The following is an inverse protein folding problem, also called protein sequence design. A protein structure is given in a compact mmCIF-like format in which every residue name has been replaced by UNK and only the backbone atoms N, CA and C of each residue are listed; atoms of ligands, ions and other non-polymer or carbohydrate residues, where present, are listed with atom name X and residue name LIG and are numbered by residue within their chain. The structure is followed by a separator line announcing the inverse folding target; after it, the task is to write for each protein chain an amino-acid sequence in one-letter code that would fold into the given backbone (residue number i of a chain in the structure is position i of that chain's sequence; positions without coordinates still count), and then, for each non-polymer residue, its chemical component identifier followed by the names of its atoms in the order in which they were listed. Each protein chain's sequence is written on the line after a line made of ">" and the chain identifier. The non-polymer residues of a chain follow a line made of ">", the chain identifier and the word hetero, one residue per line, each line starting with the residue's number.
data_IF_194731959592
#
_entry.id   IF_194731959592
#
_cell.length_a   1.000
_cell.length_b   1.000
_cell.length_c   1.000
_cell.angle_alpha   90.00
_cell.angle_beta   90.00
_cell.angle_gamma   90.00
#
_symmetry.space_group_name_H-M   'P 1'
#
loop_
_entity.id
_entity.type
_entity.pdbx_description
1 polymer ?
#
# COMPACT_ATOMS: atom_id res chain seq x y z
N UNK A 1 28.86 -35.25 16.27
CA UNK A 1 28.81 -36.15 14.91
C UNK A 1 27.44 -35.87 14.23
N UNK A 2 28.36 -35.47 13.05
CA UNK A 2 27.22 -34.92 11.26
C UNK A 2 27.07 -36.09 11.19
N UNK A 3 25.30 -36.41 10.84
CA UNK A 3 25.43 -37.85 9.79
C UNK A 3 25.30 -37.52 8.53
N UNK A 4 26.33 -37.42 7.52
CA UNK A 4 25.82 -36.94 6.17
C UNK A 4 24.82 -38.05 5.98
N UNK A 5 23.66 -37.79 5.00
CA UNK A 5 22.64 -38.67 4.56
C UNK A 5 23.18 -38.39 3.16
N UNK A 6 23.01 -40.26 3.15
CA UNK A 6 23.42 -41.00 1.93
C UNK A 6 23.04 -40.80 0.60
N UNK A 7 23.06 -40.09 -0.65
CA UNK A 7 22.71 -39.82 -2.00
C UNK A 7 21.94 -41.22 -2.91
N UNK A 8 21.79 -42.16 -1.81
CA UNK A 8 20.66 -43.24 -2.43
C UNK A 8 19.71 -43.17 -1.75
N UNK A 9 19.75 -42.39 -0.50
CA UNK A 9 18.00 -41.97 0.29
C UNK A 9 17.25 -40.72 -0.81
N UNK A 10 18.12 -40.43 -1.58
CA UNK A 10 17.10 -39.05 -2.46
C UNK A 10 16.67 -39.87 -3.40
N UNK A 11 17.48 -40.96 -4.05
CA UNK A 11 16.96 -41.24 -5.17
C UNK A 11 15.54 -42.41 -5.37
N UNK A 12 15.47 -42.74 -4.01
CA UNK A 12 14.10 -43.84 -3.99
C UNK A 12 12.79 -43.12 -3.05
N UNK A 13 12.91 -41.52 -3.35
CA UNK A 13 11.75 -40.72 -3.20
C UNK A 13 11.26 -39.83 -4.94
N UNK A 14 11.83 -40.65 -5.41
CA UNK A 14 11.86 -39.93 -7.20
C UNK A 14 11.28 -41.14 -8.21
N UNK A 15 10.83 -42.39 -7.53
CA UNK A 15 10.55 -43.27 -7.94
C UNK A 15 9.20 -43.74 -8.05
N UNK A 16 8.31 -43.08 -7.21
CA UNK A 16 6.97 -43.66 -7.00
C UNK A 16 5.50 -42.68 -7.83
N UNK A 17 6.04 -41.94 -8.67
CA UNK A 17 5.05 -40.50 -9.59
C UNK A 17 5.10 -40.61 -10.85
N UNK A 18 5.33 -41.99 -11.64
CA UNK A 18 4.83 -42.39 -12.93
C UNK A 18 4.53 -43.31 -12.75
N UNK A 19 2.95 -43.75 -13.10
CA UNK A 19 2.15 -44.55 -13.65
C UNK A 19 0.76 -44.12 -12.99
N UNK A 20 -0.05 -43.56 -13.95
CA UNK A 20 -1.31 -43.11 -13.87
C UNK A 20 -2.05 -42.01 -15.26
N UNK A 21 -1.13 -42.35 -16.10
CA UNK A 21 -1.68 -41.02 -17.30
C UNK A 21 -3.16 -41.73 -17.60
N UNK A 22 -4.12 -41.57 -16.57
CA UNK A 22 -5.65 -41.03 -16.73
C UNK A 22 -5.72 -39.47 -17.29
N UNK A 23 -5.69 -39.28 -18.63
CA UNK A 23 -6.26 -37.95 -19.43
C UNK A 23 -7.86 -37.45 -18.45
N UNK A 24 -7.45 -36.85 -17.33
CA UNK A 24 -8.74 -36.00 -16.57
C UNK A 24 -8.14 -34.62 -16.89
N UNK A 25 -8.72 -34.27 -17.41
CA UNK A 25 -8.51 -32.23 -17.84
C UNK A 25 -8.76 -32.05 -16.39
N UNK A 26 -8.35 -32.20 -15.35
CA UNK A 26 -8.03 -31.20 -14.08
C UNK A 26 -8.08 -29.82 -15.07
N UNK A 27 -9.52 -29.69 -14.52
CA UNK A 27 -9.27 -27.90 -14.73
C UNK A 27 -8.46 -27.82 -13.46
N UNK A 28 -7.73 -27.01 -13.44
CA UNK A 28 -6.62 -26.17 -12.33
C UNK A 28 -7.47 -24.97 -12.05
N UNK A 29 -7.85 -25.41 -10.36
CA UNK A 29 -8.77 -24.97 -9.53
C UNK A 29 -8.63 -23.53 -10.03
N UNK A 30 -8.98 -22.75 -9.79
CA UNK A 30 -8.81 -21.35 -10.79
C UNK A 30 -8.46 -20.60 -9.69
N UNK A 31 -7.14 -20.44 -9.00
CA UNK A 31 -6.48 -20.12 -7.59
C UNK A 31 -7.02 -18.44 -7.52
N UNK A 32 -7.90 -18.75 -6.76
CA UNK A 32 -8.88 -17.49 -6.08
C UNK A 32 -9.01 -17.53 -4.76
N UNK A 33 -8.67 -16.06 -4.17
CA UNK A 33 -8.22 -15.40 -3.06
C UNK A 33 -8.53 -13.91 -3.03
N UNK A 34 -8.04 -13.39 -1.60
CA UNK A 34 -8.52 -12.13 -1.21
C UNK A 34 -7.71 -11.63 -0.45
N UNK A 35 -7.42 -10.35 -0.12
CA UNK A 35 -6.70 -9.61 0.83
C UNK A 35 -7.43 -8.68 1.30
N UNK A 36 -7.36 -8.33 2.62
CA UNK A 36 -8.02 -7.29 3.29
C UNK A 36 -6.38 -6.06 3.25
N UNK A 37 -7.08 -4.91 2.83
CA UNK A 37 -6.21 -4.27 2.85
C UNK A 37 -6.43 -2.59 3.45
N UNK A 38 -5.68 -1.88 4.36
CA UNK A 38 -5.86 -1.13 4.87
C UNK A 38 -4.84 -0.13 4.59
N UNK A 39 -5.31 0.93 4.16
CA UNK A 39 -4.45 2.25 3.84
C UNK A 39 -3.88 3.18 4.85
N UNK A 40 -3.67 4.19 4.69
CA UNK A 40 -3.33 5.43 6.10
C UNK A 40 -3.96 4.59 7.21
N UNK A 41 -3.18 4.06 8.26
CA UNK A 41 -3.87 4.08 9.94
C UNK A 41 -3.79 5.10 11.00
N UNK A 42 -2.39 5.36 10.96
CA UNK A 42 -1.65 6.13 11.69
C UNK A 42 -1.95 6.06 13.18
N UNK A 43 -1.51 4.91 13.46
CA UNK A 43 -1.55 3.92 15.45
C UNK A 43 -1.03 5.52 15.76
N UNK A 44 -1.82 5.51 16.65
CA UNK A 44 -1.52 6.41 17.91
C UNK A 44 -2.30 5.36 19.28
N UNK A 45 -1.61 6.18 20.25
CA UNK A 45 -2.55 5.61 21.74
C UNK A 45 -3.32 6.74 21.86
N UNK A 46 -4.73 6.09 22.61
CA UNK A 46 -5.66 6.71 23.26
C UNK A 46 -5.24 8.01 24.00
N UNK A 47 -4.25 7.62 25.11
CA UNK A 47 -3.51 8.69 25.62
C UNK A 47 -2.10 9.58 24.58
N UNK A 48 -2.95 10.77 24.61
CA UNK A 48 -2.06 11.84 24.29
C UNK A 48 -0.31 11.62 24.37
N UNK A 49 0.32 11.45 25.84
CA UNK A 49 1.10 11.45 26.26
C UNK A 49 1.88 10.33 26.57
N UNK A 50 1.76 9.31 25.49
CA UNK A 50 2.66 8.16 25.20
C UNK A 50 3.47 8.31 24.34
N UNK A 51 3.19 8.67 23.83
CA UNK A 51 4.57 8.67 22.15
C UNK A 51 5.12 10.34 22.20
N UNK A 52 3.72 11.25 22.72
CA UNK A 52 4.31 12.67 22.10
C UNK A 52 4.79 13.80 23.57
N UNK A 53 4.91 13.12 24.50
CA UNK A 53 5.23 13.54 25.81
C UNK A 53 6.88 14.48 25.75
N UNK A 54 7.48 13.80 25.09
CA UNK A 54 8.95 14.64 24.62
C UNK A 54 9.31 15.82 23.39
N UNK A 55 7.90 15.85 22.83
CA UNK A 55 7.74 16.55 21.01
C UNK A 55 7.57 18.09 21.76
N UNK A 56 8.65 18.70 21.60
CA UNK A 56 8.74 20.48 21.76
C UNK A 56 8.60 21.11 20.55
N UNK A 57 7.64 21.48 19.85
CA UNK A 57 8.00 22.07 18.84
C UNK A 57 8.55 23.51 18.96
N UNK A 58 9.67 24.01 18.18
CA UNK A 58 9.59 25.41 18.00
C UNK A 58 8.84 26.72 18.60
N UNK A 59 8.81 27.45 19.73
CA UNK A 59 8.19 28.50 19.48
C UNK A 59 7.76 29.31 18.81
N UNK A 60 6.67 29.68 18.26
CA UNK A 60 6.04 30.74 17.23
C UNK A 60 6.56 29.95 15.82
N UNK A 61 6.72 28.82 15.93
CA UNK A 61 6.79 28.07 14.60
C UNK A 61 4.99 27.43 14.25
N UNK A 62 5.17 27.14 13.20
CA UNK A 62 3.67 27.04 12.30
C UNK A 62 3.27 25.75 13.63
N UNK A 63 4.58 25.09 13.49
CA UNK A 63 4.07 23.19 14.16
C UNK A 63 3.90 23.67 15.78
N UNK A 64 3.94 24.65 16.08
CA UNK A 64 3.46 25.21 17.78
C UNK A 64 2.22 25.22 17.52
N UNK A 65 1.57 25.91 16.57
CA UNK A 65 0.51 26.30 16.43
C UNK A 65 -0.85 24.96 15.94
N UNK A 66 -0.22 24.22 15.50
CA UNK A 66 -0.93 23.05 15.08
C UNK A 66 -1.19 22.07 15.64
N UNK A 67 0.10 21.66 16.37
CA UNK A 67 0.37 20.26 17.31
C UNK A 67 -0.84 19.91 18.34
N UNK A 68 -1.33 20.86 18.76
CA UNK A 68 -2.35 20.69 19.89
C UNK A 68 -3.30 20.35 19.42
N UNK A 69 -3.94 20.83 18.19
CA UNK A 69 -5.14 20.26 17.59
C UNK A 69 -5.11 19.36 17.09
N UNK A 70 -3.60 19.06 16.39
CA UNK A 70 -3.33 17.47 15.87
C UNK A 70 -3.56 16.50 17.08
N UNK A 71 -2.90 16.98 17.85
CA UNK A 71 -2.44 15.76 18.73
C UNK A 71 -4.18 15.29 19.49
N UNK A 72 -5.26 16.41 19.86
CA UNK A 72 -6.81 16.38 20.03
C UNK A 72 -7.26 15.42 19.01
N UNK A 73 -6.98 15.69 17.42
CA UNK A 73 -7.45 14.95 16.56
C UNK A 73 -7.20 13.41 16.29
N UNK A 74 -6.03 13.58 16.49
CA UNK A 74 -5.36 11.45 16.84
C UNK A 74 -5.64 10.62 17.88
N UNK A 75 -6.40 11.90 19.48
CA UNK A 75 -6.74 11.15 20.51
C UNK A 75 -7.51 10.98 19.91
N UNK A 76 -9.03 11.72 19.64
CA UNK A 76 -10.24 11.28 18.83
C UNK A 76 -10.60 10.44 18.26
N UNK A 77 -9.69 10.06 17.42
CA UNK A 77 -9.40 8.91 16.26
C UNK A 77 -9.17 7.89 17.11
N UNK A 78 -8.26 7.73 17.65
CA UNK A 78 -7.51 6.51 18.73
C UNK A 78 -8.43 6.04 20.08
N UNK A 79 -9.77 7.03 20.46
CA UNK A 79 -10.14 6.43 21.81
C UNK A 79 -11.87 6.03 20.95
N UNK A 80 -12.11 5.61 19.82
CA UNK A 80 -13.11 4.87 19.04
C UNK A 80 -13.13 4.76 17.84
N UNK A 81 -13.15 6.18 16.80
CA UNK A 81 -13.14 5.36 15.55
C UNK A 81 -12.35 4.59 14.77
N UNK A 82 -11.32 4.71 15.39
CA UNK A 82 -9.79 3.26 14.18
C UNK A 82 -10.42 2.00 15.17
N UNK A 83 -10.50 1.79 16.46
CA UNK A 83 -10.97 0.74 17.07
C UNK A 83 -12.20 0.59 16.38
N UNK A 84 -13.29 1.13 15.77
CA UNK A 84 -14.51 0.19 15.30
C UNK A 84 -13.93 -0.12 14.02
N UNK A 85 -13.00 0.29 13.05
CA UNK A 85 -12.61 0.18 11.82
C UNK A 85 -11.89 -0.83 11.92
N UNK A 86 -11.12 -1.44 13.03
CA UNK A 86 -10.25 -2.51 13.29
C UNK A 86 -11.05 -3.84 13.20
N UNK A 87 -12.00 -3.49 14.25
CA UNK A 87 -13.32 -4.34 14.37
C UNK A 87 -13.75 -4.93 13.72
N UNK A 88 -14.32 -4.23 12.62
CA UNK A 88 -14.83 -3.63 11.20
C UNK A 88 -14.45 -4.79 10.21
N UNK A 89 -12.92 -4.37 10.03
CA UNK A 89 -11.92 -4.73 9.10
C UNK A 89 -11.76 -6.76 9.76
N UNK A 90 -11.84 -7.01 10.91
CA UNK A 90 -11.78 -8.50 11.47
C UNK A 90 -12.66 -9.26 10.63
N UNK A 91 -14.36 -8.64 10.49
CA UNK A 91 -14.98 -9.29 10.10
C UNK A 91 -15.18 -9.51 8.29
N UNK A 92 -14.25 -8.68 8.03
CA UNK A 92 -14.02 -8.64 6.32
C UNK A 92 -13.07 -10.13 6.10
N UNK A 93 -12.57 -10.42 7.00
CA UNK A 93 -12.13 -11.40 7.02
C UNK A 93 -12.55 -12.98 6.63
N UNK A 94 -12.63 -13.24 5.13
CA UNK A 94 -13.15 -14.66 4.86
C UNK A 94 -12.22 -16.12 4.90
N UNK A 95 -12.82 -16.90 4.23
CA UNK A 95 -11.69 -18.47 4.57
C UNK A 95 -10.46 -18.10 3.29
N UNK A 96 -11.09 -17.55 2.39
CA UNK A 96 -10.11 -17.38 1.57
C UNK A 96 -8.87 -16.50 1.67
N UNK A 97 -9.26 -15.22 2.69
CA UNK A 97 -8.14 -14.43 2.75
C UNK A 97 -6.99 -15.17 3.40
N UNK A 98 -5.67 -14.33 1.99
CA UNK A 98 -4.78 -14.68 2.56
C UNK A 98 -3.67 -14.27 3.71
N UNK A 99 -3.55 -12.59 3.16
CA UNK A 99 -2.89 -11.77 4.29
C UNK A 99 -3.85 -10.27 4.45
N UNK A 100 -3.05 -9.46 5.51
CA UNK A 100 -3.96 -8.02 5.58
C UNK A 100 -2.34 -7.43 5.06
N UNK A 101 -2.99 -6.42 4.47
CA UNK A 101 -1.90 -5.80 3.69
C UNK A 101 -2.41 -3.86 4.00
N UNK A 102 -1.23 -3.87 4.60
CA UNK A 102 -1.34 -2.19 4.79
C UNK A 102 -0.63 -1.42 4.29
N UNK A 103 -1.02 -0.20 3.60
CA UNK A 103 -0.43 0.55 2.23
C UNK A 103 0.68 1.76 2.72
N UNK A 104 1.83 1.42 4.53
CA UNK A 104 1.88 2.57 4.66
C UNK A 104 1.65 3.46 5.79
N UNK A 105 2.37 4.41 6.29
CA UNK A 105 2.02 5.30 7.29
C UNK A 105 1.39 4.37 8.30
N UNK A 106 1.68 3.57 9.24
CA UNK A 106 1.12 2.49 9.92
C UNK A 106 1.31 3.00 11.06
N UNK A 107 2.29 4.11 11.65
CA UNK A 107 1.73 5.04 12.66
C UNK A 107 2.00 6.24 12.28
N UNK A 108 1.45 7.34 13.40
CA UNK A 108 1.52 8.82 13.51
C UNK A 108 2.92 8.97 13.55
N UNK A 109 4.11 8.69 13.95
CA UNK A 109 5.02 9.14 14.09
C UNK A 109 4.94 10.14 15.36
N UNK A 110 5.97 11.52 14.80
CA UNK A 110 6.11 12.43 15.52
C UNK A 110 6.59 12.25 17.32
N UNK A 111 7.30 11.67 17.18
CA UNK A 111 8.54 11.15 18.56
C UNK A 111 9.56 11.26 18.60
N UNK A 112 9.63 12.25 19.72
CA UNK A 112 11.59 13.45 19.89
C UNK A 112 12.31 12.24 20.19
N UNK A 113 12.26 10.81 20.03
CA UNK A 113 13.07 9.98 20.00
C UNK A 113 13.05 8.57 19.64
N UNK A 114 14.34 8.23 18.91
CA UNK A 114 13.97 6.93 18.00
C UNK A 114 13.97 5.73 18.98
N UNK A 115 14.02 5.55 19.77
CA UNK A 115 13.33 4.51 21.45
C UNK A 115 11.73 5.02 21.07
N UNK A 116 11.29 6.04 21.29
CA UNK A 116 9.73 5.88 21.08
C UNK A 116 9.29 6.06 20.27
N UNK A 117 9.72 5.77 18.58
CA UNK A 117 9.65 5.53 17.76
C UNK A 117 9.44 4.40 17.28
N UNK A 118 10.43 3.84 17.79
CA UNK A 118 10.70 1.87 17.71
C UNK A 118 9.68 1.00 18.34
N UNK A 119 9.02 1.76 19.70
CA UNK A 119 7.68 1.44 20.48
C UNK A 119 6.97 1.81 20.28
N UNK A 120 6.68 2.69 18.90
CA UNK A 120 4.93 3.34 18.65
C UNK A 120 5.09 1.93 17.28
N UNK A 121 6.03 1.74 16.68
CA UNK A 121 6.11 0.83 15.27
C UNK A 121 5.77 -0.11 16.14
N UNK A 122 6.20 -0.54 17.00
CA UNK A 122 5.99 -2.55 18.05
C UNK A 122 4.65 -2.57 18.29
N UNK A 123 4.50 -1.13 19.11
CA UNK A 123 2.95 -1.43 19.52
C UNK A 123 1.58 -0.83 18.51
N UNK A 124 1.97 -0.48 17.03
CA UNK A 124 0.89 -0.33 15.87
C UNK A 124 0.99 -1.61 14.70
N UNK A 125 2.24 -2.08 14.93
CA UNK A 125 2.18 -3.91 14.53
C UNK A 125 1.22 -4.46 15.32
N UNK A 126 1.98 -4.62 16.16
CA UNK A 126 0.80 -5.49 17.56
C UNK A 126 -0.19 -5.69 17.57
N UNK A 127 -0.61 -4.15 17.38
CA UNK A 127 -2.12 -3.79 17.93
C UNK A 127 -3.03 -3.84 16.47
N UNK A 128 -2.21 -4.44 15.04
CA UNK A 128 -3.65 -4.61 14.04
C UNK A 128 -3.05 -6.27 13.90
N UNK A 129 -1.68 -6.80 14.22
CA UNK A 129 -1.70 -8.17 14.30
C UNK A 129 -2.76 -9.04 15.27
N UNK A 130 -2.99 -8.73 17.02
CA UNK A 130 -3.82 -8.69 17.57
C UNK A 130 -4.85 -8.73 17.18
N UNK A 131 -5.75 -7.66 16.59
CA UNK A 131 -6.96 -6.85 16.51
C UNK A 131 -7.32 -7.25 14.92
N UNK A 132 -6.86 -7.11 13.61
CA UNK A 132 -7.17 -7.62 12.76
C UNK A 132 -6.99 -9.07 12.24
N UNK A 133 -5.64 -9.23 12.31
CA UNK A 133 -4.95 -10.52 11.68
C UNK A 133 -4.33 -11.70 12.69
N UNK A 134 -4.70 -12.27 13.94
CA UNK A 134 -4.21 -12.50 14.56
C UNK A 134 -3.30 -14.02 13.94
N UNK A 135 -4.41 -14.45 12.83
CA UNK A 135 -3.85 -15.57 12.10
C UNK A 135 -3.61 -15.89 10.71
N UNK A 136 -3.52 -14.47 10.47
CA UNK A 136 -2.97 -14.32 8.86
C UNK A 136 -1.54 -13.47 8.58
N UNK A 137 -0.61 -13.48 7.74
CA UNK A 137 0.04 -12.34 7.96
C UNK A 137 -0.10 -11.13 7.63
N UNK A 138 0.17 -10.09 8.64
CA UNK A 138 -0.13 -8.41 8.86
C UNK A 138 1.08 -8.25 7.89
N UNK A 139 1.09 -7.80 6.56
CA UNK A 139 2.20 -7.27 5.58
C UNK A 139 2.39 -5.45 5.85
N UNK A 140 2.58 -4.48 6.86
CA UNK A 140 2.95 -2.63 6.32
C UNK A 140 3.59 -2.90 5.48
N UNK A 141 3.63 -2.03 4.34
CA UNK A 141 4.83 -1.59 3.72
C UNK A 141 5.44 0.28 4.24
N UNK A 142 6.02 0.22 4.45
CA UNK A 142 6.64 1.40 4.84
C UNK A 142 5.92 2.85 4.02
N UNK A 143 5.23 3.30 5.35
CA UNK A 143 5.04 4.81 4.31
C UNK A 143 6.38 6.13 5.13
N UNK A 144 5.95 7.61 4.82
CA UNK A 144 6.81 8.44 5.04
C UNK A 144 6.51 8.59 6.85
N UNK A 145 5.25 8.63 7.25
CA UNK A 145 5.70 8.78 9.07
C UNK A 145 6.07 7.53 9.90
N UNK A 146 6.26 6.11 8.87
CA UNK A 146 7.06 5.74 9.88
C UNK A 146 8.63 5.29 9.30
N UNK A 147 8.98 6.62 8.64
CA UNK A 147 10.49 6.25 9.06
C UNK A 147 11.57 8.38 8.01
N UNK A 148 9.94 9.14 8.19
CA UNK A 148 10.32 10.95 8.53
C UNK A 148 9.20 11.52 8.34
N UNK A 149 7.45 10.86 9.30
CA UNK A 149 6.64 11.53 9.47
C UNK A 149 6.97 12.57 10.33
N UNK A 150 8.25 12.80 10.83
CA UNK A 150 8.31 13.90 11.63
C UNK A 150 9.91 14.92 11.26
N UNK A 151 9.04 16.11 10.70
CA UNK A 151 10.35 17.00 10.50
C UNK A 151 11.17 17.43 12.00
N UNK A 152 10.74 16.72 13.35
CA UNK A 152 11.07 16.35 14.54
C UNK A 152 12.47 15.47 14.93
N UNK A 153 12.64 14.66 13.84
CA UNK A 153 13.18 13.31 14.68
C UNK A 153 14.46 14.20 13.43
N UNK A 154 15.73 13.77 13.87
CA UNK A 154 17.18 13.50 12.91
C UNK A 154 16.75 12.42 12.34
N UNK A 155 17.03 12.47 10.82
CA UNK A 155 16.15 11.55 10.32
C UNK A 155 16.58 10.25 9.61
N UNK A 156 18.05 10.67 10.21
CA UNK A 156 19.17 8.99 10.12
C UNK A 156 18.60 7.96 10.79
N UNK A 157 18.80 8.51 12.39
CA UNK A 157 18.37 6.93 13.06
C UNK A 157 16.98 6.57 12.83
N UNK A 158 16.07 7.33 12.11
CA UNK A 158 14.67 6.73 12.18
C UNK A 158 14.17 5.77 11.07
N UNK A 159 14.81 5.44 10.14
CA UNK A 159 14.93 5.03 8.98
C UNK A 159 15.63 3.57 9.44
N UNK A 160 16.79 3.55 9.92
CA UNK A 160 17.45 2.38 10.46
C UNK A 160 16.65 2.00 11.56
N UNK A 161 16.00 2.80 12.65
CA UNK A 161 14.97 1.99 13.50
C UNK A 161 13.92 1.30 12.72
N UNK A 162 13.63 2.06 11.74
CA UNK A 162 12.50 1.07 11.09
C UNK A 162 13.00 -0.12 10.04
N UNK A 163 13.68 0.13 9.93
CA UNK A 163 14.59 -1.22 9.48
C UNK A 163 14.88 -2.41 10.21
N UNK A 164 15.58 -1.90 11.56
CA UNK A 164 15.62 -3.07 12.73
C UNK A 164 14.53 -3.24 13.35
N UNK A 165 13.13 -2.90 13.66
CA UNK A 165 12.07 -2.48 13.88
C UNK A 165 10.91 -3.78 13.33
N UNK A 166 11.22 -3.02 11.71
CA UNK A 166 9.64 -3.84 10.67
C UNK A 166 10.29 -5.21 10.04
N UNK A 167 11.36 -4.61 9.30
CA UNK A 167 12.04 -6.12 8.22
C UNK A 167 11.79 -7.20 9.03
N UNK A 168 12.24 -8.00 10.81
CA UNK A 168 12.43 -9.01 10.69
C UNK A 168 11.17 -9.18 11.29
N UNK A 169 10.04 -8.46 11.25
CA UNK A 169 8.74 -8.99 11.43
C UNK A 169 7.83 -9.54 10.30
N UNK A 170 8.52 -7.90 9.07
CA UNK A 170 7.70 -8.99 7.85
C UNK A 170 8.61 -10.16 7.32
N UNK A 171 9.60 -10.21 7.38
CA UNK A 171 10.51 -11.62 7.24
C UNK A 171 9.48 -12.96 8.20
N UNK A 172 9.06 -12.74 9.22
CA UNK A 172 8.62 -13.44 10.20
C UNK A 172 7.29 -13.64 9.53
N UNK A 173 6.15 -12.74 9.00
CA UNK A 173 5.12 -13.39 8.42
C UNK A 173 4.49 -13.81 7.45
N UNK A 174 6.42 -13.26 6.54
CA UNK A 174 5.93 -13.95 4.99
C UNK A 174 6.83 -14.88 5.09
N UNK A 175 7.61 -15.84 5.64
CA UNK A 175 8.28 -16.55 5.74
C UNK A 175 9.66 -16.81 4.82
N UNK A 176 10.22 -15.65 4.38
CA UNK A 176 11.25 -15.56 3.82
C UNK A 176 12.41 -13.88 4.34
N UNK A 177 13.26 -14.16 4.20
CA UNK A 177 14.16 -13.07 4.42
C UNK A 177 13.71 -11.83 3.88
N UNK A 178 13.84 -10.97 4.59
CA UNK A 178 13.49 -9.35 3.82
C UNK A 178 14.72 -8.30 4.86
N UNK A 179 15.51 -7.86 4.10
CA UNK A 179 16.87 -7.31 3.96
C UNK A 179 16.75 -5.80 3.45
N UNK A 180 15.43 -5.32 2.83
CA UNK A 180 15.40 -4.50 2.02
C UNK A 180 13.89 -3.48 2.75
N UNK A 181 13.46 -2.67 2.66
CA UNK A 181 12.12 -1.98 2.07
C UNK A 181 11.66 -2.04 1.09
N UNK A 182 12.21 -2.30 -0.05
CA UNK A 182 11.62 -2.66 -1.37
C UNK A 182 12.60 -3.97 -1.37
N UNK A 183 11.11 -4.46 -1.59
CA UNK A 183 11.08 -6.11 -1.71
C UNK A 183 10.15 -6.57 -2.37
N UNK A 184 9.73 -8.08 -2.63
CA UNK A 184 8.73 -8.71 -3.96
C UNK A 184 8.18 -10.23 -2.79
N UNK A 185 7.30 -10.64 -2.73
CA UNK A 185 6.96 -12.08 -2.26
C UNK A 185 5.64 -12.28 -3.48
N UNK A 186 5.72 -13.76 -3.10
CA UNK A 186 4.14 -14.35 -3.91
C UNK A 186 3.71 -15.05 -3.27
N UNK A 187 1.84 -14.72 -4.02
CA UNK A 187 0.75 -15.30 -3.38
C UNK A 187 0.37 -16.22 -4.55
N UNK A 188 1.16 -17.20 -3.97
CA UNK A 188 0.70 -18.27 -5.94
C UNK A 188 1.16 -17.67 -7.25
N UNK A 189 0.42 -17.67 -8.05
CA UNK A 189 1.00 -17.08 -9.30
C UNK A 189 1.22 -15.50 -8.93
N UNK A 190 0.87 -14.80 -8.29
CA UNK A 190 1.00 -13.38 -8.26
C UNK A 190 2.04 -13.11 -7.64
N UNK A 191 2.26 -11.62 -8.20
CA UNK A 191 3.87 -10.69 -7.42
C UNK A 191 3.17 -9.74 -6.70
N UNK A 192 3.80 -10.03 -5.56
CA UNK A 192 3.37 -8.44 -4.75
C UNK A 192 4.79 -7.77 -4.31
N UNK A 193 5.08 -6.93 -5.32
CA UNK A 193 6.19 -5.75 -5.10
C UNK A 193 6.06 -4.71 -4.40
N UNK A 194 6.78 -5.01 -2.90
CA UNK A 194 6.21 -3.73 -1.98
C UNK A 194 7.50 -2.68 -2.17
N UNK A 195 7.50 -1.46 -2.21
CA UNK A 195 8.35 -0.20 -3.06
C UNK A 195 8.24 0.76 -1.35
N UNK A 196 9.79 1.37 -1.29
CA UNK A 196 10.25 2.07 -0.22
C UNK A 196 9.83 3.50 -1.05
N UNK A 197 8.52 4.22 -1.06
CA UNK A 197 8.56 5.49 -1.88
C UNK A 197 9.19 6.06 -1.04
N UNK A 198 9.60 6.40 0.30
CA UNK A 198 10.64 7.51 0.69
C UNK A 198 11.67 7.55 -0.06
N UNK A 199 12.61 6.33 -0.29
CA UNK A 199 14.08 6.32 -1.18
C UNK A 199 13.30 4.87 -2.39
N UNK A 200 13.09 5.32 -3.57
CA UNK A 200 12.31 4.85 -4.38
C UNK A 200 14.03 4.42 -5.29
N UNK A 201 14.06 2.75 -5.33
CA UNK A 201 15.26 2.32 -6.01
C UNK A 201 14.48 1.67 -7.41
N UNK A 202 14.30 2.85 -7.91
CA UNK A 202 13.73 2.10 -9.28
C UNK A 202 14.37 1.37 -9.95
N UNK A 203 16.30 0.49 -10.04
CA UNK A 203 16.79 -0.04 -10.76
C UNK A 203 16.53 -1.86 -9.74
N UNK A 204 16.66 -1.33 -8.34
CA UNK A 204 15.96 -2.29 -7.93
C UNK A 204 14.32 -3.05 -8.16
N UNK A 205 13.40 -2.26 -8.48
CA UNK A 205 12.45 -2.34 -8.59
C UNK A 205 12.40 -3.14 -9.89
N UNK A 206 13.42 -2.50 -11.29
CA UNK A 206 13.50 -3.23 -12.31
C UNK A 206 13.69 -4.94 -12.22
N UNK A 207 14.73 -4.74 -11.33
CA UNK A 207 15.37 -6.78 -11.11
C UNK A 207 14.71 -7.24 -10.37
N UNK A 208 13.86 -6.71 -9.67
CA UNK A 208 12.97 -7.91 -8.78
C UNK A 208 11.89 -8.06 -9.99
N UNK A 209 11.19 -7.09 -10.52
CA UNK A 209 10.16 -7.35 -12.27
C UNK A 209 10.82 -8.46 -12.70
N UNK A 210 12.15 -8.51 -13.55
CA UNK A 210 12.89 -9.36 -14.21
C UNK A 210 13.40 -10.15 -13.82
N UNK A 211 13.25 -10.58 -12.46
CA UNK A 211 13.96 -11.78 -11.93
C UNK A 211 12.02 -12.98 -11.34
N UNK A 212 10.77 -11.79 -11.80
CA UNK A 212 9.81 -12.46 -11.90
C UNK A 212 9.01 -12.50 -13.30
N UNK A 213 9.32 -13.13 -14.13
CA UNK A 213 8.87 -12.64 -15.66
C UNK A 213 7.56 -13.33 -15.61
N UNK A 214 7.11 -14.70 -14.92
CA UNK A 214 6.21 -15.66 -15.57
C UNK A 214 4.91 -15.33 -14.37
N UNK A 215 4.44 -14.41 -13.61
CA UNK A 215 3.54 -13.83 -13.27
C UNK A 215 1.97 -13.76 -13.78
N UNK A 216 0.75 -13.81 -13.57
CA UNK A 216 -0.61 -13.81 -13.80
C UNK A 216 -0.81 -12.23 -13.64
N UNK A 217 -0.84 -11.83 -11.93
CA UNK A 217 -0.55 -10.18 -12.00
C UNK A 217 0.43 -9.93 -10.85
N UNK A 218 0.48 -8.30 -11.77
CA UNK A 218 1.97 -8.00 -11.11
C UNK A 218 0.77 -6.56 -10.08
N UNK A 219 1.50 -6.64 -8.38
CA UNK A 219 0.98 -6.04 -7.98
C UNK A 219 1.97 -5.41 -7.62
N UNK A 220 2.39 -3.53 -7.57
CA UNK A 220 3.07 -2.67 -7.27
C UNK A 220 2.30 -2.04 -6.22
N UNK A 221 3.14 -2.20 -4.64
CA UNK A 221 2.52 -1.95 -3.51
C UNK A 221 3.65 -0.73 -3.10
N UNK A 222 3.04 0.60 -3.02
CA UNK A 222 3.84 1.56 -2.64
C UNK A 222 2.42 2.52 -1.63
N UNK A 223 3.24 3.50 -0.76
CA UNK A 223 2.55 4.26 0.03
C UNK A 223 2.17 5.62 -0.81
N UNK A 224 3.39 6.40 -1.48
CA UNK A 224 2.88 6.67 -2.88
C UNK A 224 2.47 6.79 -3.52
N UNK A 225 1.66 7.35 -4.44
CA UNK A 225 0.77 6.59 -5.72
C UNK A 225 2.52 6.49 -6.58
N UNK A 226 1.68 5.65 -7.24
CA UNK A 226 2.68 5.48 -8.53
C UNK A 226 2.96 6.62 -9.69
N UNK A 227 1.64 6.75 -9.84
CA UNK A 227 0.75 8.34 -11.11
C UNK A 227 0.36 9.98 -10.06
N UNK A 228 0.36 10.56 -11.03
CA UNK A 228 -0.38 11.87 -9.92
C UNK A 228 -1.43 11.64 -10.13
N UNK A 229 -2.46 11.81 -9.01
CA UNK A 229 -3.76 11.48 -8.94
C UNK A 229 -4.19 12.29 -7.78
N UNK A 230 -4.16 13.03 -7.48
CA UNK A 230 -4.35 14.43 -6.61
C UNK A 230 -3.69 15.34 -6.69
N UNK A 231 -4.28 17.04 -6.22
CA UNK A 231 -3.51 18.23 -6.25
C UNK A 231 -2.92 18.22 -5.33
N UNK A 232 -2.82 19.80 -4.82
CA UNK A 232 -2.08 20.20 -3.19
C UNK A 232 -0.25 19.93 -3.29
N UNK A 233 -0.02 20.05 -2.15
CA UNK A 233 1.45 19.56 -1.77
C UNK A 233 1.76 18.02 -2.05
N UNK A 234 0.61 17.38 -2.61
CA UNK A 234 0.93 16.56 -2.70
C UNK A 234 1.01 15.86 -3.62
N UNK A 235 1.01 16.73 -5.21
CA UNK A 235 1.21 16.38 -6.63
C UNK A 235 2.78 16.04 -6.68
N UNK A 236 4.05 16.38 -6.01
CA UNK A 236 5.33 15.75 -5.84
C UNK A 236 5.64 14.56 -4.94
N UNK A 237 4.46 14.30 -4.41
CA UNK A 237 4.54 12.86 -3.84
C UNK A 237 3.95 11.41 -4.41
N UNK A 238 4.67 11.65 -5.58
CA UNK A 238 4.38 10.06 -6.74
C UNK A 238 5.65 9.34 -7.08
N UNK A 239 5.66 8.13 -6.92
CA UNK A 239 6.82 7.50 -7.40
C UNK A 239 7.91 8.07 -8.40
N UNK A 240 7.42 7.95 -9.49
CA UNK A 240 7.51 8.45 -10.60
C UNK A 240 7.67 9.62 -10.91
N UNK A 241 7.10 10.99 -9.88
CA UNK A 241 7.32 12.12 -10.26
C UNK A 241 9.02 12.38 -9.62
N UNK A 242 9.79 11.68 -8.83
CA UNK A 242 10.90 11.83 -8.41
C UNK A 242 12.24 12.10 -9.74
N UNK A 243 12.94 13.78 -10.11
CA UNK A 243 13.28 13.78 -10.69
C UNK A 243 14.69 13.53 -10.81
N UNK A 244 15.32 12.44 -9.78
CA UNK A 244 16.37 11.86 -9.84
C UNK A 244 16.04 10.53 -11.21
N UNK A 245 17.17 9.95 -11.68
CA UNK A 245 17.40 9.06 -12.45
C UNK A 245 15.57 8.69 -13.69
N UNK A 246 15.67 10.02 -14.31
CA UNK A 246 14.31 10.38 -15.37
C UNK A 246 14.16 9.02 -16.39
N UNK A 247 15.57 8.91 -16.51
CA UNK A 247 15.60 7.81 -17.83
C UNK A 247 14.73 6.44 -17.44
N UNK A 248 15.71 6.10 -16.38
CA UNK A 248 15.10 4.91 -15.76
C UNK A 248 13.40 4.97 -14.96
N UNK A 249 13.09 5.67 -14.40
CA UNK A 249 11.71 6.25 -13.86
C UNK A 249 11.15 5.81 -15.50
N UNK A 250 11.34 6.34 -16.72
CA UNK A 250 10.25 6.17 -17.63
C UNK A 250 10.67 4.73 -18.17
N UNK A 251 11.39 3.87 -17.77
CA UNK A 251 11.43 2.35 -18.14
C UNK A 251 10.77 1.74 -17.16
N UNK A 252 10.87 1.95 -16.13
CA UNK A 252 9.71 1.46 -14.83
C UNK A 252 8.25 1.70 -15.13
N UNK A 253 7.76 2.48 -15.52
CA UNK A 253 6.98 3.10 -16.01
C UNK A 253 5.95 2.61 -17.29
N UNK A 254 6.86 2.33 -18.33
CA UNK A 254 6.69 1.40 -19.39
C UNK A 254 6.62 0.00 -19.32
N UNK A 255 7.66 -0.66 -18.69
CA UNK A 255 7.44 -2.02 -17.81
C UNK A 255 6.26 -2.10 -16.96
N UNK A 256 5.75 -1.10 -16.26
CA UNK A 256 4.21 -1.51 -15.43
C UNK A 256 3.44 -1.61 -16.41
N UNK A 257 3.34 -0.81 -17.17
CA UNK A 257 2.45 -0.89 -18.35
C UNK A 257 2.45 -1.78 -18.96
N UNK A 258 3.85 -2.58 -19.45
CA UNK A 258 3.67 -3.51 -20.20
C UNK A 258 3.36 -5.27 -19.20
N UNK A 259 3.42 -5.07 -17.98
CA UNK A 259 3.03 -6.01 -17.53
C UNK A 259 1.65 -6.24 -16.50
N UNK A 260 0.96 -4.93 -17.47
CA UNK A 260 -0.65 -4.55 -16.94
C UNK A 260 -0.21 -4.39 -15.53
N UNK A 261 0.12 -3.62 -14.57
CA UNK A 261 0.53 -3.43 -13.49
C UNK A 261 -0.86 -3.28 -12.55
N UNK A 262 -0.92 -3.81 -11.58
CA UNK A 262 -2.19 -2.89 -10.34
C UNK A 262 -1.27 -2.29 -9.02
N UNK A 263 -1.20 -0.84 -9.23
CA UNK A 263 -0.77 -0.11 -7.99
C UNK A 263 -1.98 0.19 -7.02
N UNK A 264 -1.38 -0.64 -6.03
CA UNK A 264 -1.93 -0.14 -4.57
C UNK A 264 -1.56 0.73 -3.54
N UNK A 265 -1.78 2.09 -3.48
CA UNK A 265 -1.55 3.19 -2.80
C UNK A 265 -2.05 3.85 -1.69
N UNK A 266 -1.56 4.67 -1.02
CA UNK A 266 -1.99 5.21 0.25
C UNK A 266 -1.40 6.79 0.50
N UNK A 267 -1.35 7.27 1.11
CA UNK A 267 -0.81 9.03 1.05
C UNK A 267 -1.79 9.78 1.58
N UNK A 268 -2.36 10.23 0.64
CA UNK A 268 -3.20 11.32 0.46
C UNK A 268 -4.72 11.26 0.94
N UNK A 269 -5.16 10.43 2.01
CA UNK A 269 -6.05 10.26 2.92
C UNK A 269 -7.38 10.32 1.79
N UNK A 270 -7.49 9.96 0.75
CA UNK A 270 -8.68 10.03 -0.18
C UNK A 270 -8.48 8.43 -0.86
N UNK A 271 -9.85 8.35 -1.29
CA UNK A 271 -10.13 7.17 -2.42
C UNK A 271 -9.92 7.05 -3.49
N UNK A 272 -9.30 6.95 -4.31
CA UNK A 272 -8.61 7.12 -5.65
C UNK A 272 -8.29 6.03 -6.64
N UNK A 273 -9.37 6.35 -7.54
CA UNK A 273 -9.30 4.62 -8.58
C UNK A 273 -8.87 5.42 -10.35
N UNK A 274 -7.62 5.23 -10.70
CA UNK A 274 -7.53 5.80 -11.67
C UNK A 274 -6.82 4.91 -13.19
N UNK A 275 -7.29 4.63 -14.11
CA UNK A 275 -7.42 3.24 -15.64
C UNK A 275 -6.46 4.39 -16.52
N UNK A 276 -5.36 3.41 -16.66
CA UNK A 276 -4.37 4.12 -17.46
C UNK A 276 -4.27 3.06 -19.07
N UNK A 277 -4.17 3.71 -20.00
CA UNK A 277 -3.97 2.41 -21.44
C UNK A 277 -3.14 3.78 -22.04
N UNK A 278 -1.73 3.18 -22.27
CA UNK A 278 -0.62 3.58 -23.36
C UNK A 278 -0.40 2.57 -24.36
N UNK A 279 0.13 3.25 -25.08
CA UNK A 279 0.97 2.49 -26.21
C UNK A 279 1.29 0.97 -26.01
N UNK A 280 2.52 0.94 -25.01
CA UNK A 280 3.28 -0.21 -24.54
C UNK A 280 2.20 -1.13 -23.14
N UNK A 281 0.61 -0.73 -22.93
CA UNK A 281 -0.05 -1.55 -21.96
C UNK A 281 -1.23 -0.94 -21.35
N UNK A 282 -1.06 -1.20 -19.80
CA UNK A 282 -1.83 -0.65 -19.31
C UNK A 282 -1.49 -0.47 -17.67
N UNK A 283 -1.52 0.49 -17.02
CA UNK A 283 -1.21 0.57 -15.36
C UNK A 283 -2.76 1.05 -15.09
N UNK A 284 -2.93 0.51 -13.63
CA UNK A 284 -4.95 0.44 -12.81
C UNK A 284 -3.73 0.99 -11.58
N UNK A 285 -4.35 2.09 -11.08
CA UNK A 285 -3.82 2.47 -9.60
C UNK A 285 -5.42 2.67 -8.75
N UNK A 286 -5.02 1.68 -7.80
CA UNK A 286 -6.14 2.09 -6.81
C UNK A 286 -5.51 2.96 -5.26
N UNK A 287 -5.91 3.49 -4.95
CA UNK A 287 -5.48 4.40 -3.47
C UNK A 287 -6.50 4.21 -2.53
N UNK A 288 -6.06 3.77 -1.50
CA UNK A 288 -6.96 3.57 -0.15
C UNK A 288 -6.45 4.12 1.04
N UNK A 289 -7.49 4.42 1.82
CA UNK A 289 -7.49 5.16 2.71
C UNK A 289 -8.00 4.95 4.09
N UNK A 290 -7.53 4.19 5.53
CA UNK A 290 -8.13 3.59 6.57
C UNK A 290 -8.03 5.33 7.59
N UNK A 291 -7.39 6.39 7.27
CA UNK A 291 -7.31 7.41 8.34
C UNK A 291 -9.30 7.88 8.49
N UNK A 292 -9.54 7.29 9.50
CA UNK A 292 -11.19 7.57 9.86
C UNK A 292 -11.30 8.31 10.83
N UNK A 293 -11.38 9.85 10.80
CA UNK A 293 -11.17 11.34 11.29
C UNK A 293 -12.65 11.69 11.55
N UNK A 294 -13.73 10.95 10.88
CA UNK A 294 -15.16 11.50 11.45
C UNK A 294 -16.20 10.64 10.89
N UNK A 295 -17.40 10.56 11.36
CA UNK A 295 -18.67 9.96 10.69
C UNK A 295 -18.85 9.99 9.43
N UNK A 296 -19.41 11.72 8.89
CA UNK A 296 -18.94 12.01 7.64
C UNK A 296 -18.25 11.27 6.57
N UNK A 297 -16.79 10.76 6.94
CA UNK A 297 -16.55 10.45 5.84
C UNK A 297 -16.35 8.85 5.35
N UNK A 298 -17.32 8.73 6.50
CA UNK A 298 -17.41 6.63 6.00
C UNK A 298 -18.71 6.90 4.73
N UNK A 299 -19.13 8.22 4.84
CA UNK A 299 -20.29 8.15 3.10
C UNK A 299 -20.36 9.55 2.64
N UNK A 300 -18.42 9.75 2.54
CA UNK A 300 -18.45 11.06 1.85
C UNK A 300 -18.70 10.42 -0.09
N UNK A 301 -19.25 11.80 -0.49
CA UNK A 301 -19.33 11.56 -1.97
C UNK A 301 -18.24 11.57 -3.05
N UNK A 302 -18.76 11.40 -4.12
CA UNK A 302 -17.47 11.41 -4.92
C UNK A 302 -17.55 12.49 -5.58
N UNK A 303 -15.94 13.31 -5.80
CA UNK A 303 -15.73 14.49 -6.10
C UNK A 303 -15.47 14.69 -7.53
N UNK A 304 -14.98 13.89 -8.10
CA UNK A 304 -14.64 13.55 -9.82
C UNK A 304 -14.90 12.15 -9.86
N UNK A 305 -15.16 11.77 -11.09
CA UNK A 305 -15.62 10.61 -11.69
C UNK A 305 -15.52 10.44 -13.30
N UNK A 306 -14.58 11.67 -13.62
CA UNK A 306 -14.45 10.93 -15.28
C UNK A 306 -13.24 11.73 -15.25
N UNK A 307 -12.36 11.33 -16.82
CA UNK A 307 -11.37 11.96 -17.15
C UNK A 307 -10.82 13.15 -16.90
N UNK A 308 -12.25 13.88 -17.50
CA UNK A 308 -11.81 15.14 -17.93
C UNK A 308 -12.19 16.08 -16.09
N UNK A 309 -12.31 15.41 -14.92
CA UNK A 309 -12.31 15.89 -14.00
C UNK A 309 -10.35 16.06 -13.52
N UNK A 310 -9.77 15.00 -13.62
CA UNK A 310 -8.90 14.30 -13.69
C UNK A 310 -7.58 15.93 -14.01
N UNK A 311 -8.03 16.57 -15.20
CA UNK A 311 -6.96 17.69 -15.65
C UNK A 311 -7.75 18.64 -14.80
N UNK A 312 -8.58 18.75 -14.29
CA UNK A 312 -9.12 19.96 -13.17
C UNK A 312 -8.45 19.94 -11.50
N UNK A 313 -7.50 18.95 -10.99
CA UNK A 313 -7.04 18.62 -10.21
C UNK A 313 -5.54 19.53 -9.98
N UNK A 314 -4.85 19.80 -10.38
CA UNK A 314 -4.03 21.23 -10.40
C UNK A 314 -4.41 22.55 -10.29
N UNK A 315 -4.50 22.91 -9.23
CA UNK A 315 -4.87 24.00 -8.68
C UNK A 315 -3.86 24.62 -7.92
N UNK A 316 -3.84 26.20 -8.17
CA UNK A 316 -2.56 27.28 -7.87
C UNK A 316 -2.66 26.82 -6.14
N UNK A 317 -1.52 26.47 -5.73
CA UNK A 317 -1.66 26.01 -4.22
C UNK A 317 0.44 27.02 -3.54
N UNK A 318 0.22 27.21 -2.94
CA UNK A 318 1.10 27.86 -1.62
C UNK A 318 2.48 27.27 -2.18
N UNK A 319 2.20 25.75 -2.46
CA UNK A 319 3.62 24.70 -2.01
C UNK A 319 4.12 24.32 -3.75
N UNK A 320 3.60 24.90 -4.71
CA UNK A 320 3.65 24.22 -5.71
C UNK A 320 3.62 24.94 -6.80
N UNK A 321 4.24 24.83 -8.20
CA UNK A 321 4.14 25.69 -9.57
C UNK A 321 3.09 25.06 -9.95
N UNK A 322 2.08 25.93 -10.22
CA UNK A 322 0.88 25.37 -11.02
C UNK A 322 1.07 24.88 -12.38
N UNK A 323 1.66 25.87 -13.38
CA UNK A 323 2.25 25.39 -14.62
C UNK A 323 3.03 23.75 -14.29
N UNK A 324 4.07 23.69 -13.84
CA UNK A 324 4.89 22.55 -13.49
C UNK A 324 3.71 21.39 -12.82
N UNK A 325 2.50 21.52 -12.14
CA UNK A 325 1.54 20.63 -12.06
C UNK A 325 0.50 20.35 -13.23
N UNK A 326 0.64 21.27 -13.85
CA UNK A 326 -0.30 21.14 -14.90
C UNK A 326 0.62 20.38 -16.29
N UNK A 327 1.77 20.29 -16.65
CA UNK A 327 2.18 19.91 -17.21
C UNK A 327 2.40 18.46 -16.95
N UNK A 328 2.99 17.53 -15.45
CA UNK A 328 3.03 16.61 -15.14
C UNK A 328 1.67 15.63 -15.71
N UNK A 329 0.51 16.42 -14.83
CA UNK A 329 -0.87 15.95 -15.13
C UNK A 329 -1.35 15.52 -16.60
N UNK A 330 -0.96 16.91 -17.64
CA UNK A 330 -0.79 16.52 -18.67
C UNK A 330 -0.12 15.58 -19.44
N UNK A 331 1.01 15.22 -18.97
CA UNK A 331 1.71 13.69 -19.61
C UNK A 331 1.09 12.47 -19.04
N UNK A 332 -0.25 12.22 -18.04
CA UNK A 332 -0.79 11.11 -17.93
C UNK A 332 -2.46 11.47 -18.57
N UNK A 333 -2.66 12.39 -18.75
CA UNK A 333 -4.15 12.52 -19.07
C UNK A 333 -4.61 11.89 -20.55
N UNK A 334 -3.87 12.02 -21.42
CA UNK A 334 -4.04 11.22 -22.77
C UNK A 334 -4.27 9.72 -22.38
N UNK A 335 -4.25 9.41 -21.61
CA UNK A 335 -3.95 7.93 -20.95
C UNK A 335 -4.87 7.24 -20.31
N UNK A 336 -5.56 7.97 -19.51
CA UNK A 336 -6.17 7.81 -18.59
C UNK A 336 -7.76 7.55 -19.25
N UNK A 337 -8.43 6.53 -18.97
CA UNK A 337 -9.41 6.21 -19.68
C UNK A 337 -10.86 5.60 -18.56
N UNK A 338 -10.63 6.18 -17.49
CA UNK A 338 -11.17 6.05 -16.04
C UNK A 338 -10.48 6.15 -15.23
N UNK A 339 -11.72 7.60 -14.33
CA UNK A 339 -11.05 7.91 -12.80
C UNK A 339 -12.03 8.57 -11.96
N UNK A 340 -11.97 8.10 -10.36
CA UNK A 340 -13.20 8.18 -9.60
C UNK A 340 -11.81 8.95 -8.47
N UNK A 341 -12.55 9.63 -7.75
CA UNK A 341 -11.78 10.29 -6.61
C UNK A 341 -12.90 10.94 -5.71
N UNK A 342 -12.68 10.29 -4.42
CA UNK A 342 -13.14 10.41 -3.32
C UNK A 342 -13.02 10.88 -2.26
N UNK A 343 -13.12 11.38 -1.14
CA UNK A 343 -13.49 11.85 0.41
C UNK A 343 -13.42 10.55 1.02
N UNK A 344 -13.97 9.52 0.71
CA UNK A 344 -14.25 8.17 1.71
C UNK A 344 -12.92 8.13 2.05
N UNK A 345 -13.45 7.34 3.62
CA UNK A 345 -12.35 6.71 4.30
C UNK A 345 -12.80 5.49 4.56
N UNK A 346 -12.34 4.58 5.23
CA UNK A 346 -12.42 3.24 5.37
C UNK A 346 -11.64 2.09 5.18
N UNK A 347 -11.82 0.45 4.87
CA UNK A 347 -11.67 -0.31 4.17
C UNK A 347 -11.82 -0.74 3.46
N UNK A 348 -11.01 -1.77 2.34
CA UNK A 348 -10.93 -2.31 1.38
C UNK A 348 -11.00 -3.78 1.30
N UNK A 349 -11.39 -4.85 0.35
CA UNK A 349 -11.00 -5.58 0.64
C UNK A 349 -10.25 -6.54 -1.13
N UNK A 350 -9.51 -6.65 -1.80
CA UNK A 350 -9.27 -7.31 -2.58
C UNK A 350 -9.41 -8.55 -3.30
N UNK A 351 -10.01 -9.21 -4.15
CA UNK A 351 -10.38 -10.36 -4.93
C UNK A 351 -9.87 -10.36 -6.14
N UNK A 352 -9.17 -11.70 -6.07
CA UNK A 352 -8.46 -11.86 -7.27
C UNK A 352 -8.83 -13.01 -7.51
N UNK A 353 -9.06 -12.92 -8.90
CA UNK A 353 -9.15 -14.22 -9.69
C UNK A 353 -8.48 -14.67 -10.89
N UNK A 354 -8.48 -15.86 -11.48
CA UNK A 354 -8.02 -15.70 -12.99
C UNK A 354 -8.75 -14.65 -14.28
N UNK A 355 -10.39 -14.72 -13.88
CA UNK A 355 -11.15 -13.68 -14.64
C UNK A 355 -11.25 -12.47 -13.85
N UNK A 356 -11.29 -11.71 -12.87
CA UNK A 356 -11.17 -10.69 -13.03
C UNK A 356 -9.98 -10.13 -11.17
N UNK A 357 -9.69 -9.15 -11.51
CA UNK A 357 -9.13 -8.44 -9.70
C UNK A 357 -10.05 -7.21 -9.34
N UNK A 358 -10.90 -7.51 -8.49
CA UNK A 358 -11.56 -6.58 -7.99
C UNK A 358 -11.57 -5.83 -6.11
N UNK A 359 -11.69 -4.69 -6.66
CA UNK A 359 -11.28 -4.05 -4.97
C UNK A 359 -12.74 -3.35 -4.74
N UNK A 360 -13.54 -4.36 -3.88
CA UNK A 360 -14.57 -3.78 -3.01
C UNK A 360 -14.19 -2.57 -1.26
N UNK A 361 -14.89 -1.51 -1.53
CA UNK A 361 -14.49 -0.11 -0.60
C UNK A 361 -15.71 -0.44 0.64
N UNK A 362 -15.35 -0.43 1.99
CA UNK A 362 -16.35 -0.37 2.77
C UNK A 362 -16.05 0.95 3.79
N UNK A 363 -16.78 1.87 3.55
CA UNK A 363 -17.29 3.17 3.90
C UNK A 363 -17.24 3.19 5.56
N UNK A 364 -15.88 3.46 6.84
CA UNK A 364 -15.94 3.68 8.07
C UNK A 364 -15.61 1.91 8.54
N UNK A 365 -17.09 1.65 9.26
CA UNK A 365 -16.84 0.37 10.34
C UNK A 365 -18.35 -0.24 9.68
N UNK A 366 -18.62 0.55 8.77
CA UNK A 366 -20.22 -0.10 7.69
C UNK A 366 -19.91 -1.51 7.30
N UNK A 367 -20.81 -2.66 7.27
CA UNK A 367 -21.12 -3.76 7.13
C UNK A 367 -21.10 -3.73 5.35
N UNK A 368 -21.83 -2.84 4.94
CA UNK A 368 -22.02 -3.40 3.55
C UNK A 368 -21.28 -2.12 2.62
N UNK A 369 -20.90 -2.67 1.44
CA UNK A 369 -20.04 -2.39 0.52
C UNK A 369 -20.42 -0.59 -0.01
N UNK A 370 -19.54 0.37 -0.18
CA UNK A 370 -19.97 1.01 -0.93
C UNK A 370 -19.81 1.54 -2.51
N UNK A 371 -18.48 1.04 -2.76
CA UNK A 371 -18.49 0.43 -4.08
C UNK A 371 -17.87 -0.17 -4.59
N UNK A 372 -17.33 -1.21 -5.82
CA UNK A 372 -16.71 -2.22 -6.12
C UNK A 372 -15.93 -1.98 -7.39
N UNK A 373 -14.99 -1.66 -7.82
CA UNK A 373 -13.76 -1.29 -8.70
C UNK A 373 -13.35 -2.54 -9.33
N UNK A 374 -13.59 -2.80 -10.61
CA UNK A 374 -12.76 -3.42 -11.41
C UNK A 374 -11.05 -3.59 -11.56
N UNK A 375 -10.28 -3.46 -11.13
CA UNK A 375 -8.78 -3.37 -11.40
C UNK A 375 -8.70 -4.40 -12.50
N UNK A 376 -9.11 -5.30 -13.03
CA UNK A 376 -8.69 -5.86 -14.03
C UNK A 376 -10.12 -6.62 -14.17
N UNK A 377 -10.24 -6.98 -15.84
CA UNK A 377 -10.84 -8.04 -16.20
C UNK A 377 -10.19 -8.74 -17.09
N UNK A 378 -9.97 -10.38 -17.09
CA UNK A 378 -9.45 -10.58 -18.14
C UNK A 378 -10.13 -11.28 -19.37
N UNK A 379 -11.61 -10.79 -19.56
CA UNK A 379 -12.27 -10.87 -20.67
C UNK A 379 -12.50 -9.71 -21.36
N UNK A 380 -11.47 -8.50 -21.13
CA UNK A 380 -11.39 -7.89 -21.71
C UNK A 380 -9.71 -7.79 -22.08
N UNK A 381 -10.32 -8.24 -23.64
CA UNK A 381 -9.22 -9.06 -24.28
C UNK A 381 -7.98 -7.63 -24.92
N UNK A 382 -6.78 -7.67 -25.26
CA UNK A 382 -6.25 -6.87 -26.19
C UNK A 382 -7.08 -6.06 -27.03
N UNK A 383 -7.27 -4.79 -26.95
CA UNK A 383 -8.32 -4.03 -27.96
C UNK A 383 -7.24 -3.45 -27.96
#
# INVERSE_FOLDING_TARGET
>A
MQRELNRRQFLQLGALAALGAGCSSARSDALSYSVLVLGDVHFDAPDIGVYHAHYKPKAGSVAAKIFPMRMKREHDQWSGLMQRLAAAARKDIRPDTKFVLQLGDLIQGNCAKAAIHAKMLEDGFGYFKKTVSPDLPFVPIVGNHDVDGSIWLDKKPVREVYRETMLPKLSQELGQSIGNPTFAFRQGPDLFLCVDFNFPDCPRILHLLEDNPDVRYTFIVSHGAVVPVCGGSHFRWFLLGKKKDEVVRRKLYSELCRRRAIALVGHNHQTVFADLVTPEGRLTQFMATSVWEAEKQAAAQPRQTTPEGYAKIPKKAKDYDADEARALFGEYRPHLTDFFLSGQQGRCRLDVADAAVTMTMFGGDRAEPSRTFVLRDASAGLA
#
